data_IF_119960570423
#
_entry.id   IF_119960570423
#
_cell.length_a   1.000
_cell.length_b   1.000
_cell.length_c   1.000
_cell.angle_alpha   90.00
_cell.angle_beta   90.00
_cell.angle_gamma   90.00
#
_symmetry.space_group_name_H-M   'P 1'
#
loop_
_entity.id
_entity.type
_entity.pdbx_description
1 polymer ?
#
# COMPACT_ATOMS: atom_id res chain seq x y z
N UNK A 1 9.83 -35.71 -41.64
CA UNK A 1 10.63 -34.72 -41.98
C UNK A 1 11.51 -34.36 -40.34
N UNK A 2 12.09 -34.91 -40.32
CA UNK A 2 12.97 -34.73 -38.21
C UNK A 2 13.49 -33.26 -38.23
N UNK A 3 13.40 -32.70 -37.02
CA UNK A 3 14.72 -32.26 -36.03
C UNK A 3 13.95 -31.75 -35.25
N UNK A 4 13.75 -31.96 -34.09
CA UNK A 4 14.39 -32.35 -32.71
C UNK A 4 15.83 -31.31 -32.08
N UNK A 5 15.91 -31.31 -30.77
CA UNK A 5 16.74 -30.22 -30.25
C UNK A 5 16.60 -29.59 -30.01
N UNK A 6 16.25 -28.91 -28.11
CA UNK A 6 16.72 -27.68 -27.77
C UNK A 6 16.08 -27.18 -26.62
N UNK A 7 15.77 -27.81 -25.39
CA UNK A 7 15.56 -27.48 -23.93
C UNK A 7 16.98 -27.44 -23.67
N UNK A 8 17.43 -26.48 -22.47
CA UNK A 8 17.64 -26.67 -21.21
C UNK A 8 17.03 -25.68 -19.96
N UNK A 9 16.67 -26.78 -19.40
CA UNK A 9 17.51 -27.40 -17.96
C UNK A 9 17.50 -25.56 -16.78
N UNK A 10 16.91 -24.87 -16.03
CA UNK A 10 16.73 -25.61 -14.90
C UNK A 10 17.36 -25.02 -14.05
N UNK A 11 17.40 -23.46 -12.74
CA UNK A 11 18.03 -24.05 -11.56
C UNK A 11 17.28 -22.57 -11.07
N UNK A 12 16.32 -22.64 -10.52
CA UNK A 12 16.31 -22.08 -8.88
C UNK A 12 17.06 -21.79 -8.15
N UNK A 13 17.80 -21.08 -7.80
CA UNK A 13 18.08 -21.11 -6.49
C UNK A 13 17.53 -20.38 -5.39
N UNK A 14 16.80 -20.94 -4.38
CA UNK A 14 15.88 -19.97 -3.21
C UNK A 14 16.92 -21.04 -2.24
N UNK A 15 17.35 -19.61 -1.65
CA UNK A 15 17.55 -19.76 0.19
C UNK A 15 18.62 -20.84 0.77
N UNK A 16 19.58 -20.12 1.87
CA UNK A 16 19.22 -20.66 2.91
C UNK A 16 20.65 -20.74 4.08
N UNK A 17 21.04 -19.53 4.78
CA UNK A 17 21.89 -18.80 5.64
C UNK A 17 22.73 -20.20 6.57
N UNK A 18 23.53 -21.09 5.73
CA UNK A 18 24.37 -21.63 6.69
C UNK A 18 24.81 -21.14 8.15
N UNK A 19 24.42 -22.04 9.66
CA UNK A 19 25.07 -21.54 10.52
C UNK A 19 26.52 -21.94 10.64
N UNK A 20 27.09 -20.48 11.37
CA UNK A 20 28.55 -21.20 11.37
C UNK A 20 28.63 -22.07 13.01
N UNK A 21 28.49 -22.87 12.81
CA UNK A 21 28.75 -24.00 13.48
C UNK A 21 30.45 -23.70 13.67
N UNK A 22 30.53 -23.47 15.58
CA UNK A 22 31.42 -23.57 16.64
C UNK A 22 32.77 -24.61 16.18
N UNK A 23 33.72 -24.95 15.64
CA UNK A 23 34.77 -25.64 15.66
C UNK A 23 35.26 -25.90 16.97
N UNK A 24 34.92 -27.26 17.49
CA UNK A 24 35.50 -27.81 19.06
C UNK A 24 36.83 -27.97 18.80
N UNK A 25 37.65 -28.07 19.79
CA UNK A 25 39.21 -28.19 19.77
C UNK A 25 39.24 -29.89 19.20
N UNK A 26 39.57 -30.58 18.92
CA UNK A 26 40.38 -32.02 18.48
C UNK A 26 41.39 -32.01 19.48
N UNK A 27 40.97 -33.12 21.32
CA UNK A 27 42.29 -33.29 21.81
C UNK A 27 42.98 -34.56 21.10
N UNK A 28 43.93 -34.53 20.36
CA UNK A 28 44.57 -35.78 19.56
C UNK A 28 45.77 -35.78 21.23
N UNK A 29 45.27 -37.00 21.95
CA UNK A 29 45.99 -38.25 22.32
C UNK A 29 46.78 -39.26 21.58
N UNK A 30 47.87 -38.61 20.76
CA UNK A 30 48.46 -39.83 19.95
C UNK A 30 49.31 -40.76 20.89
N UNK A 31 49.66 -41.87 21.51
CA UNK A 31 49.45 -43.18 22.26
C UNK A 31 51.52 -43.26 21.13
N UNK A 32 52.42 -43.12 22.47
CA UNK A 32 53.48 -43.23 21.55
C UNK A 32 53.83 -44.90 20.92
N UNK A 33 54.52 -44.87 19.93
CA UNK A 33 55.29 -46.06 19.19
C UNK A 33 56.00 -46.67 19.68
N UNK A 34 56.08 -48.11 20.32
CA UNK A 34 57.14 -48.56 20.78
C UNK A 34 58.23 -49.20 19.70
N UNK A 35 58.78 -48.48 19.24
CA UNK A 35 60.12 -48.81 17.98
C UNK A 35 61.31 -47.51 18.35
N UNK A 36 61.67 -47.24 19.07
CA UNK A 36 62.91 -45.56 19.20
C UNK A 36 64.10 -46.45 19.65
N UNK A 37 65.30 -46.69 19.14
CA UNK A 37 66.06 -47.06 19.61
C UNK A 37 66.24 -46.25 20.67
N UNK A 38 67.56 -46.11 21.64
CA UNK A 38 67.44 -45.12 22.77
C UNK A 38 68.56 -44.71 22.07
N UNK A 39 67.96 -43.31 22.56
CA UNK A 39 68.97 -41.85 22.21
C UNK A 39 69.92 -41.97 22.56
N UNK A 40 71.34 -41.85 22.05
CA UNK A 40 72.70 -41.90 22.86
C UNK A 40 73.33 -40.74 23.23
N UNK A 41 73.57 -41.11 24.74
CA UNK A 41 73.77 -39.71 25.75
C UNK A 41 74.69 -38.93 25.13
N UNK A 42 74.02 -37.68 25.24
CA UNK A 42 74.97 -36.73 24.59
C UNK A 42 75.42 -36.35 26.08
N UNK A 43 76.85 -36.07 25.90
CA UNK A 43 77.86 -35.48 26.02
C UNK A 43 77.63 -34.77 27.30
N UNK A 44 77.44 -35.21 28.84
CA UNK A 44 77.09 -34.27 30.29
C UNK A 44 77.66 -32.78 29.69
N UNK A 45 76.34 -31.76 29.64
CA UNK A 45 76.82 -30.49 29.78
C UNK A 45 77.28 -30.37 30.68
N UNK A 46 78.07 -29.41 30.59
CA UNK A 46 78.85 -28.87 32.25
C UNK A 46 77.70 -28.11 33.10
N UNK A 47 77.46 -28.98 34.05
CA UNK A 47 76.44 -28.55 35.23
C UNK A 47 76.81 -27.39 35.68
N UNK A 48 75.94 -26.49 35.50
CA UNK A 48 75.72 -25.16 35.48
C UNK A 48 75.42 -25.04 37.17
N UNK A 49 76.40 -24.36 37.95
CA UNK A 49 76.38 -24.78 39.22
C UNK A 49 74.41 -24.04 39.39
N UNK A 50 73.74 -24.52 40.18
CA UNK A 50 72.35 -24.14 39.95
C UNK A 50 72.46 -23.35 41.79
N UNK A 51 72.27 -22.17 40.71
CA UNK A 51 72.15 -20.48 41.11
C UNK A 51 70.49 -21.24 42.44
N UNK A 52 71.19 -20.52 43.75
CA UNK A 52 70.33 -20.62 44.74
C UNK A 52 68.85 -20.11 44.19
N UNK A 53 68.05 -20.68 44.57
CA UNK A 53 67.08 -19.55 43.61
C UNK A 53 66.31 -18.47 44.93
N UNK A 54 66.52 -17.51 44.45
CA UNK A 54 66.64 -16.49 45.59
C UNK A 54 65.09 -16.48 45.87
N UNK A 55 64.79 -16.48 47.29
CA UNK A 55 63.57 -16.93 48.05
C UNK A 55 62.79 -15.39 47.49
N UNK A 56 63.62 -14.13 47.67
CA UNK A 56 62.86 -12.73 47.17
C UNK A 56 63.03 -12.02 45.72
N UNK A 57 63.45 -13.18 44.53
CA UNK A 57 62.95 -13.37 43.44
C UNK A 57 61.24 -13.78 43.00
N UNK A 58 60.95 -15.06 43.53
CA UNK A 58 60.08 -16.12 43.81
C UNK A 58 58.99 -14.87 44.36
N UNK A 59 59.22 -14.09 45.49
CA UNK A 59 58.04 -13.44 45.83
C UNK A 59 57.56 -12.37 45.41
N UNK A 60 58.80 -11.74 45.09
CA UNK A 60 58.68 -10.48 43.93
C UNK A 60 57.78 -11.08 42.41
N UNK A 61 58.27 -12.14 41.78
CA UNK A 61 57.47 -12.86 40.52
C UNK A 61 55.96 -12.72 41.04
N UNK A 62 55.54 -13.43 42.37
CA UNK A 62 54.00 -13.30 42.64
C UNK A 62 53.69 -12.66 43.51
N UNK A 63 54.05 -11.18 44.00
CA UNK A 63 53.42 -10.24 44.01
C UNK A 63 52.92 -9.35 42.54
N UNK A 64 53.57 -9.01 41.33
CA UNK A 64 53.44 -9.09 40.21
C UNK A 64 52.78 -9.62 39.57
N UNK A 65 52.03 -10.85 39.65
CA UNK A 65 51.23 -11.89 39.06
C UNK A 65 50.12 -11.28 40.03
N UNK A 66 49.81 -10.97 41.23
CA UNK A 66 48.65 -10.18 41.80
C UNK A 66 48.45 -9.28 41.54
N UNK A 67 49.27 -8.24 41.60
CA UNK A 67 49.42 -7.14 40.60
C UNK A 67 48.47 -6.87 39.36
N UNK A 68 48.92 -7.59 38.93
CA UNK A 68 48.52 -7.75 37.24
C UNK A 68 46.85 -8.93 36.89
N UNK A 69 46.66 -9.34 37.85
CA UNK A 69 45.65 -10.06 38.27
C UNK A 69 45.08 -8.65 38.81
N UNK A 70 44.71 -8.14 39.09
CA UNK A 70 43.94 -6.96 40.52
C UNK A 70 44.10 -6.02 39.28
N UNK A 71 44.98 -5.75 37.90
CA UNK A 71 44.72 -4.28 37.01
C UNK A 71 44.13 -4.90 36.11
N UNK A 72 43.89 -6.42 35.57
CA UNK A 72 43.01 -7.14 34.49
C UNK A 72 41.23 -6.83 35.20
N UNK A 73 41.33 -7.08 36.58
CA UNK A 73 40.18 -7.45 37.30
C UNK A 73 39.54 -6.15 37.05
N UNK A 74 40.44 -4.94 37.15
CA UNK A 74 39.98 -3.31 37.23
C UNK A 74 39.42 -3.69 36.02
N UNK A 75 39.95 -3.37 34.89
CA UNK A 75 39.82 -3.43 33.64
C UNK A 75 38.76 -4.06 32.46
N UNK A 76 38.51 -5.15 33.07
CA UNK A 76 37.37 -6.02 33.21
C UNK A 76 36.05 -5.45 33.48
N UNK A 77 35.56 -4.79 34.66
CA UNK A 77 35.18 -3.80 35.75
C UNK A 77 34.95 -2.87 35.15
N UNK A 78 35.81 -1.84 34.64
CA UNK A 78 35.49 -1.03 33.59
C UNK A 78 34.97 -1.29 32.13
N UNK A 79 35.65 -1.97 31.52
CA UNK A 79 34.75 -2.45 30.34
C UNK A 79 33.12 -2.74 30.69
N UNK A 80 32.74 -3.43 31.65
CA UNK A 80 31.03 -3.97 31.48
C UNK A 80 30.94 -2.90 31.98
N UNK A 81 31.01 -1.49 33.02
CA UNK A 81 30.33 -0.43 32.85
C UNK A 81 30.37 -0.24 31.54
N UNK A 82 31.65 0.09 31.21
CA UNK A 82 31.13 1.02 29.48
C UNK A 82 30.17 0.22 28.69
N UNK A 83 30.12 -0.79 28.59
CA UNK A 83 29.47 -1.83 27.60
C UNK A 83 27.83 -1.84 28.33
N UNK A 84 27.55 -1.52 29.71
CA UNK A 84 26.61 -1.25 30.03
C UNK A 84 25.58 0.25 30.16
N UNK A 85 27.06 0.88 30.00
CA UNK A 85 26.75 2.46 29.58
C UNK A 85 25.91 2.59 27.70
N UNK A 86 26.60 2.30 27.19
CA UNK A 86 26.61 2.26 25.56
C UNK A 86 25.32 1.57 25.72
N UNK A 87 24.52 0.54 26.16
CA UNK A 87 23.59 -0.72 26.15
C UNK A 87 22.50 0.59 26.18
N UNK A 88 22.76 0.92 27.84
CA UNK A 88 21.18 1.69 28.25
C UNK A 88 21.41 3.29 26.92
N UNK A 89 22.31 3.72 26.69
CA UNK A 89 21.91 4.76 25.60
C UNK A 89 21.62 4.29 24.38
N UNK A 90 22.07 3.77 23.63
CA UNK A 90 21.17 2.63 22.68
C UNK A 90 19.96 1.89 22.65
N UNK A 91 19.60 1.80 24.28
CA UNK A 91 18.18 1.08 24.09
C UNK A 91 17.33 2.62 24.18
N UNK A 92 17.75 3.18 25.21
CA UNK A 92 16.86 4.72 25.60
C UNK A 92 16.81 5.52 24.40
N UNK A 93 18.05 5.92 24.10
CA UNK A 93 18.02 6.65 22.81
C UNK A 93 17.49 6.07 21.24
N UNK A 94 17.50 4.80 20.75
CA UNK A 94 16.72 4.14 20.32
C UNK A 94 15.09 3.84 20.11
N UNK A 95 15.10 3.38 21.52
CA UNK A 95 13.70 3.42 22.11
C UNK A 95 12.77 4.89 21.94
N UNK A 96 13.51 5.96 22.26
CA UNK A 96 12.72 7.09 22.09
C UNK A 96 12.82 7.82 20.18
N UNK A 97 13.92 7.38 19.84
CA UNK A 97 13.59 7.42 18.38
C UNK A 97 12.74 6.99 17.17
N UNK A 98 12.62 5.52 17.73
CA UNK A 98 11.50 4.78 17.17
C UNK A 98 10.36 4.73 17.44
N UNK A 99 9.82 5.30 18.49
CA UNK A 99 8.77 6.07 19.41
C UNK A 99 7.88 7.44 18.60
N UNK A 100 9.49 7.91 18.20
CA UNK A 100 8.92 9.54 18.05
C UNK A 100 8.68 9.70 16.36
N UNK A 101 9.46 8.62 15.94
CA UNK A 101 9.85 8.30 14.05
C UNK A 101 8.45 7.14 13.65
N UNK A 102 7.95 6.28 14.24
CA UNK A 102 6.56 5.66 13.72
C UNK A 102 5.63 5.96 13.85
N UNK A 103 5.05 6.65 14.72
CA UNK A 103 3.53 7.81 14.66
C UNK A 103 4.01 8.56 13.66
N UNK A 104 2.72 8.63 12.84
CA UNK A 104 2.20 9.73 11.97
C UNK A 104 1.86 10.76 12.74
N UNK A 105 2.22 12.02 12.26
CA UNK A 105 2.41 13.38 12.72
C UNK A 105 0.87 13.72 13.12
N UNK A 106 -0.06 13.25 12.62
CA UNK A 106 -1.60 13.22 12.88
C UNK A 106 -1.59 12.15 14.42
N UNK A 107 -1.30 11.42 14.88
CA UNK A 107 -1.56 10.24 15.66
C UNK A 107 -0.83 10.93 16.69
N UNK A 108 0.21 12.03 16.62
CA UNK A 108 0.82 12.87 18.09
C UNK A 108 0.07 13.03 19.08
N UNK A 109 -0.02 12.67 20.36
CA UNK A 109 -0.71 13.71 21.34
C UNK A 109 -0.18 15.05 21.15
N UNK A 110 -1.42 15.70 20.94
CA UNK A 110 -0.94 16.96 20.89
C UNK A 110 -0.60 18.05 20.02
N UNK A 111 -0.25 16.87 18.58
CA UNK A 111 -0.27 17.42 17.15
C UNK A 111 -1.18 16.57 16.46
N UNK A 112 -2.46 16.53 16.56
CA UNK A 112 -3.34 16.01 16.37
C UNK A 112 -4.03 16.82 15.17
N UNK A 113 -4.17 16.71 13.80
CA UNK A 113 -4.61 17.64 13.29
C UNK A 113 -6.45 18.02 12.79
N UNK A 114 -6.73 18.60 13.20
CA UNK A 114 -8.89 18.44 13.42
C UNK A 114 -9.02 17.67 12.20
N UNK A 115 -9.98 17.02 12.16
CA UNK A 115 -10.34 16.05 11.09
C UNK A 115 -10.24 17.05 9.95
N UNK A 116 -10.14 16.99 8.88
CA UNK A 116 -10.43 18.12 7.57
C UNK A 116 -11.83 17.52 7.00
N UNK A 117 -12.24 16.23 7.03
CA UNK A 117 -13.41 16.02 6.81
C UNK A 117 -13.32 14.63 5.45
N UNK A 118 -12.08 14.26 5.28
CA UNK A 118 -11.40 12.93 4.20
C UNK A 118 -12.25 11.92 5.31
N UNK A 119 -11.81 10.99 4.27
CA UNK A 119 -12.25 9.42 4.82
C UNK A 119 -11.31 8.83 4.68
N UNK A 120 -10.51 7.76 5.46
CA UNK A 120 -9.90 7.06 5.24
C UNK A 120 -9.76 6.03 4.65
N UNK A 121 -8.96 5.76 3.17
CA UNK A 121 -8.87 4.82 2.30
C UNK A 121 -8.12 3.56 2.05
N UNK A 122 -8.27 2.24 1.76
CA UNK A 122 -7.07 1.58 1.95
C UNK A 122 -6.33 1.95 1.09
N UNK A 123 -5.07 1.08 0.94
CA UNK A 123 -3.61 1.39 0.06
C UNK A 123 -4.84 0.90 -1.43
N UNK A 124 -4.50 2.20 -2.73
CA UNK A 124 -5.86 1.96 -3.68
C UNK A 124 -4.02 0.97 -4.47
N UNK A 125 -4.54 0.04 -5.64
CA UNK A 125 -3.50 -0.60 -6.02
C UNK A 125 -4.35 -0.76 -7.30
N UNK A 126 -3.79 -0.38 -8.73
CA UNK A 126 -4.49 -0.63 -9.75
C UNK A 126 -4.92 -2.26 -10.32
N UNK A 127 -5.94 -2.52 -10.82
CA UNK A 127 -5.70 -4.23 -11.30
C UNK A 127 -4.88 -4.81 -12.72
N UNK A 128 -4.08 -5.84 -12.16
CA UNK A 128 -3.63 -5.95 -13.35
C UNK A 128 -4.05 -6.13 -14.38
N UNK A 129 -3.57 -5.88 -15.87
CA UNK A 129 -4.21 -5.62 -17.04
C UNK A 129 -3.91 -7.14 -17.72
N UNK A 130 -4.77 -7.47 -18.33
CA UNK A 130 -4.69 -8.69 -19.10
C UNK A 130 -3.14 -8.61 -19.75
N UNK A 131 -2.56 -9.71 -20.09
CA UNK A 131 -1.17 -9.99 -20.62
C UNK A 131 -0.95 -8.50 -22.06
N UNK A 132 -0.55 -8.28 -22.27
CA UNK A 132 0.13 -7.51 -23.95
C UNK A 132 -1.49 -6.10 -23.92
N UNK A 133 -2.12 -6.37 -22.91
CA UNK A 133 -2.98 -5.12 -22.87
C UNK A 133 -2.73 -3.67 -22.44
N UNK A 134 -2.33 -2.25 -23.52
CA UNK A 134 -2.13 -1.09 -22.91
C UNK A 134 -3.50 -0.97 -22.29
N UNK A 135 -2.70 -0.03 -20.81
CA UNK A 135 -3.71 0.86 -20.00
C UNK A 135 -4.54 1.92 -20.96
N UNK A 136 -5.87 2.77 -20.73
CA UNK A 136 -6.89 3.51 -21.04
C UNK A 136 -5.77 4.92 -21.58
N UNK A 137 -4.81 5.68 -20.82
CA UNK A 137 -3.57 6.43 -21.34
C UNK A 137 -3.06 6.08 -22.05
N UNK A 138 -2.52 4.72 -22.21
CA UNK A 138 -1.38 5.02 -23.42
C UNK A 138 -1.70 5.00 -24.49
N UNK A 139 -0.49 5.19 -25.17
CA UNK A 139 -0.57 6.03 -26.75
C UNK A 139 -0.96 4.77 -27.68
N UNK A 140 -0.90 3.15 -27.30
CA UNK A 140 -1.51 2.49 -28.26
C UNK A 140 -3.13 2.14 -28.26
N UNK A 141 -3.62 3.17 -27.11
CA UNK A 141 -5.19 2.89 -26.59
C UNK A 141 -5.68 4.35 -26.98
N UNK A 142 -5.13 5.43 -27.58
CA UNK A 142 -5.02 6.95 -27.39
C UNK A 142 -6.75 7.39 -28.32
N UNK A 143 -7.16 6.38 -29.05
CA UNK A 143 -8.42 6.38 -29.82
C UNK A 143 -9.70 5.79 -29.08
N UNK A 144 -8.79 4.33 -28.50
CA UNK A 144 -10.42 4.03 -28.08
C UNK A 144 -11.00 4.22 -26.56
N UNK A 145 -9.65 4.43 -25.89
CA UNK A 145 -9.59 5.06 -24.05
C UNK A 145 -10.09 3.71 -23.62
N UNK A 146 -9.75 2.36 -23.81
CA UNK A 146 -10.73 1.63 -23.53
C UNK A 146 -9.90 0.43 -22.12
N UNK A 147 -10.95 0.32 -21.28
CA UNK A 147 -10.64 0.13 -19.72
C UNK A 147 -10.25 -1.66 -19.96
N UNK A 148 -9.76 -2.16 -20.00
CA UNK A 148 -9.48 -3.87 -20.67
C UNK A 148 -9.44 -4.51 -18.84
N UNK A 149 -9.31 -3.85 -17.99
CA UNK A 149 -9.20 -4.42 -16.90
C UNK A 149 -10.67 -4.97 -16.28
N UNK A 150 -10.72 -5.68 -15.32
CA UNK A 150 -11.85 -5.69 -14.86
C UNK A 150 -13.12 -4.96 -13.77
N UNK A 151 -13.99 -3.83 -14.40
CA UNK A 151 -14.03 -2.51 -13.50
C UNK A 151 -14.58 -2.88 -12.35
N UNK A 152 -15.06 -4.16 -12.15
CA UNK A 152 -15.40 -4.21 -10.91
C UNK A 152 -14.14 -4.04 -9.94
N UNK A 153 -13.18 -4.23 -9.96
CA UNK A 153 -11.46 -3.80 -9.67
C UNK A 153 -11.28 -2.43 -9.66
N UNK A 154 -11.60 -1.75 -10.41
CA UNK A 154 -11.55 -0.50 -10.68
C UNK A 154 -12.73 0.77 -9.76
N UNK A 155 -13.55 0.14 -9.37
CA UNK A 155 -14.25 0.59 -8.14
C UNK A 155 -13.47 0.97 -6.94
N UNK A 156 -14.19 2.17 -6.36
CA UNK A 156 -13.31 2.83 -5.37
C UNK A 156 -13.65 1.75 -4.22
N UNK A 157 -12.93 0.98 -3.62
CA UNK A 157 -13.02 0.38 -2.28
C UNK A 157 -13.70 1.07 -1.24
N UNK A 158 -14.48 0.68 -0.07
CA UNK A 158 -15.44 1.52 1.05
C UNK A 158 -13.49 2.24 1.57
N UNK A 159 -14.03 3.28 2.54
CA UNK A 159 -12.82 3.45 3.70
C UNK A 159 -13.28 2.63 4.81
N UNK A 160 -11.94 3.05 5.28
CA UNK A 160 -12.04 2.16 6.49
C UNK A 160 -13.15 2.79 7.55
N UNK A 161 -13.81 1.76 8.28
CA UNK A 161 -14.99 2.06 8.92
C UNK A 161 -16.17 2.23 8.73
N UNK A 162 -16.12 2.25 7.32
CA UNK A 162 -17.35 2.28 5.95
C UNK A 162 -17.99 0.80 6.72
N UNK A 163 -19.21 0.83 6.88
CA UNK A 163 -20.26 -0.46 6.53
C UNK A 163 -20.38 -0.61 5.10
N UNK A 164 -20.23 -1.89 4.81
CA UNK A 164 -20.65 -2.17 3.40
C UNK A 164 -22.75 -1.87 3.28
N UNK A 165 -23.36 -1.09 2.04
CA UNK A 165 -24.19 -1.31 1.54
C UNK A 165 -24.43 -1.77 0.52
N UNK A 166 -25.83 -2.59 0.18
CA UNK A 166 -26.34 -3.40 -0.55
C UNK A 166 -26.23 -2.30 -1.92
N UNK A 167 -26.02 -2.59 -2.96
CA UNK A 167 -26.62 -1.42 -4.22
C UNK A 167 -27.80 -2.98 -4.96
N UNK A 168 -29.19 -1.67 -4.79
CA UNK A 168 -30.54 -2.66 -5.62
C UNK A 168 -29.99 -3.16 -6.51
N UNK A 169 -30.20 -4.56 -7.49
CA UNK A 169 -30.24 -4.82 -8.41
C UNK A 169 -28.18 -5.16 -9.05
N UNK A 170 -27.73 -5.22 -7.78
CA UNK A 170 -26.29 -5.50 -8.36
C UNK A 170 -26.06 -6.70 -7.38
N UNK A 171 -25.25 -7.89 -7.99
CA UNK A 171 -24.50 -9.03 -7.22
C UNK A 171 -23.26 -9.07 -7.48
N UNK A 172 -22.19 -9.50 -6.51
CA UNK A 172 -20.87 -9.32 -7.21
C UNK A 172 -20.10 -8.28 -7.61
N UNK A 173 -20.58 -7.38 -7.02
CA UNK A 173 -20.63 -6.02 -7.78
C UNK A 173 -20.66 -5.56 -9.50
N UNK A 174 -21.57 -6.34 -9.68
CA UNK A 174 -22.01 -6.30 -10.96
C UNK A 174 -23.66 -5.81 -11.27
N UNK A 175 -23.54 -5.18 -11.72
CA UNK A 175 -25.32 -4.21 -11.47
C UNK A 175 -25.65 -4.77 -13.34
N UNK A 176 -26.81 -4.83 -12.63
CA UNK A 176 -27.33 -5.51 -14.44
C UNK A 176 -28.18 -4.64 -15.12
N UNK A 177 -28.63 -3.37 -14.53
CA UNK A 177 -29.87 -2.29 -15.14
C UNK A 177 -28.95 -1.21 -14.79
N UNK A 178 -28.98 -0.01 -14.98
CA UNK A 178 -28.08 1.15 -14.52
C UNK A 178 -29.47 2.01 -14.89
N UNK A 179 -30.15 1.78 -15.81
CA UNK A 179 -31.66 2.50 -16.15
C UNK A 179 -32.43 3.51 -14.85
N UNK A 180 -32.28 2.62 -13.77
CA UNK A 180 -33.13 2.80 -12.76
C UNK A 180 -32.65 4.19 -12.59
N UNK A 181 -31.44 4.57 -12.67
CA UNK A 181 -30.52 5.67 -11.97
C UNK A 181 -31.24 7.07 -12.79
N UNK A 182 -31.84 6.85 -14.47
CA UNK A 182 -31.68 8.11 -14.86
C UNK A 182 -33.13 8.22 -14.79
N UNK A 183 -33.97 9.11 -14.11
CA UNK A 183 -35.05 8.96 -14.31
C UNK A 183 -35.82 9.78 -15.54
N UNK A 184 -34.94 11.10 -15.98
CA UNK A 184 -35.50 12.20 -16.71
C UNK A 184 -35.36 11.30 -18.45
N UNK A 185 -35.24 10.36 -18.53
CA UNK A 185 -34.59 10.19 -19.69
C UNK A 185 -34.97 8.45 -20.23
N UNK A 186 -35.15 7.88 -21.43
CA UNK A 186 -35.21 6.80 -21.58
C UNK A 186 -33.61 6.44 -21.67
N UNK A 187 -32.78 6.03 -20.98
CA UNK A 187 -31.63 5.37 -20.60
C UNK A 187 -31.28 4.46 -21.45
N UNK A 188 -32.12 3.40 -21.02
CA UNK A 188 -32.64 2.21 -21.68
C UNK A 188 -32.22 2.00 -22.82
N UNK A 189 -32.61 2.98 -23.95
CA UNK A 189 -32.59 2.87 -25.59
C UNK A 189 -31.26 3.53 -25.74
N UNK A 190 -30.77 4.78 -24.84
CA UNK A 190 -29.37 5.06 -25.23
C UNK A 190 -28.23 4.35 -24.82
N UNK A 191 -28.59 3.33 -23.98
CA UNK A 191 -27.84 2.55 -23.25
C UNK A 191 -27.41 1.40 -24.66
N UNK A 192 -28.59 1.10 -25.31
CA UNK A 192 -28.64 0.04 -26.07
C UNK A 192 -28.40 0.77 -27.35
N UNK A 193 -28.39 2.08 -27.23
CA UNK A 193 -27.89 2.64 -28.97
C UNK A 193 -26.19 2.98 -29.19
N UNK A 194 -25.67 3.00 -27.82
CA UNK A 194 -24.11 3.90 -27.80
C UNK A 194 -23.83 2.32 -27.14
N UNK A 195 -24.40 1.23 -26.88
CA UNK A 195 -23.78 -0.25 -26.76
C UNK A 195 -22.60 0.13 -25.38
N UNK A 196 -23.47 0.21 -23.82
CA UNK A 196 -23.49 -0.56 -23.03
C UNK A 196 -22.93 -1.76 -23.02
N UNK A 197 -21.97 -2.09 -21.97
CA UNK A 197 -21.08 -3.11 -21.93
C UNK A 197 -21.30 -4.08 -20.02
N UNK A 198 -20.93 -3.38 -19.74
CA UNK A 198 -20.30 -3.59 -18.28
C UNK A 198 -20.92 -2.67 -17.14
N UNK A 199 -21.33 -3.05 -16.10
CA UNK A 199 -21.71 -1.73 -15.34
C UNK A 199 -21.56 -2.66 -13.89
N UNK A 200 -21.07 -1.43 -13.25
CA UNK A 200 -20.41 -2.04 -11.79
C UNK A 200 -21.09 -1.06 -10.83
N UNK A 201 -20.80 -1.30 -9.48
CA UNK A 201 -21.38 -0.33 -8.21
C UNK A 201 -20.50 -0.79 -7.20
N UNK A 202 -20.49 0.03 -6.00
CA UNK A 202 -19.93 -0.52 -4.76
C UNK A 202 -21.00 0.92 -3.93
N UNK A 203 -21.25 0.48 -2.74
CA UNK A 203 -21.87 1.15 -1.86
C UNK A 203 -21.63 1.16 -0.44
N UNK A 204 -21.71 2.03 0.77
CA UNK A 204 -21.05 1.93 1.65
C UNK A 204 -21.88 3.18 2.77
N UNK A 205 -21.69 3.16 3.63
CA UNK A 205 -22.45 3.95 5.00
C UNK A 205 -21.25 4.50 5.96
N UNK A 206 -20.27 5.51 5.73
CA UNK A 206 -19.73 5.64 6.74
C UNK A 206 -20.30 6.42 8.39
N UNK A 207 -19.54 6.44 9.59
CA UNK A 207 -19.96 6.57 10.79
C UNK A 207 -20.52 8.15 11.13
N UNK A 208 -20.27 8.81 10.31
CA UNK A 208 -21.10 10.45 10.47
C UNK A 208 -22.06 10.44 9.44
N UNK A 209 -23.34 9.04 8.98
CA UNK A 209 -24.38 9.26 8.44
C UNK A 209 -24.23 9.05 6.37
N UNK A 210 -23.05 9.32 6.54
CA UNK A 210 -23.16 9.51 4.51
C UNK A 210 -22.96 7.72 4.11
N UNK A 211 -24.12 7.68 3.17
CA UNK A 211 -24.01 6.88 1.98
C UNK A 211 -23.42 7.48 0.99
N UNK A 212 -22.15 6.82 0.11
CA UNK A 212 -21.83 6.74 -0.57
C UNK A 212 -21.86 5.49 -1.51
N UNK A 213 -22.51 6.01 -2.93
CA UNK A 213 -22.53 4.79 -3.81
C UNK A 213 -21.76 5.75 -5.30
N UNK A 214 -20.84 4.62 -6.05
CA UNK A 214 -20.12 4.58 -7.05
C UNK A 214 -20.82 3.80 -7.83
N UNK A 215 -21.10 4.23 -9.57
CA UNK A 215 -21.67 3.57 -10.15
C UNK A 215 -20.56 3.92 -11.35
N UNK A 216 -19.74 2.85 -12.05
CA UNK A 216 -19.55 2.71 -13.40
C UNK A 216 -19.70 2.38 -14.45
N UNK A 217 -20.08 2.86 -15.73
CA UNK A 217 -21.10 2.42 -16.74
C UNK A 217 -20.05 2.60 -17.66
N UNK A 218 -19.18 1.23 -17.63
CA UNK A 218 -18.76 1.20 -19.37
C UNK A 218 -19.51 0.68 -20.45
N UNK A 219 -19.09 1.84 -21.88
CA UNK A 219 -19.52 1.65 -23.03
C UNK A 219 -17.94 0.80 -24.21
N UNK A 220 -18.35 0.76 -25.77
CA UNK A 220 -17.73 -0.12 -26.22
C UNK A 220 -16.61 0.68 -26.54
N UNK A 221 -16.54 2.15 -26.43
CA UNK A 221 -15.14 2.92 -26.83
C UNK A 221 -15.38 4.78 -26.02
N UNK A 222 -14.31 5.23 -26.02
CA UNK A 222 -14.54 6.89 -25.51
C UNK A 222 -15.50 7.64 -26.64
N UNK A 223 -15.89 7.39 -27.47
CA UNK A 223 -16.97 7.95 -28.32
C UNK A 223 -17.85 7.88 -28.12
N UNK A 224 -18.12 6.39 -28.06
CA UNK A 224 -19.74 5.62 -27.65
C UNK A 224 -19.89 6.21 -26.16
N UNK A 225 -19.11 6.22 -25.34
CA UNK A 225 -19.43 7.03 -23.77
C UNK A 225 -19.40 8.32 -24.10
N UNK A 226 -18.94 9.30 -24.78
CA UNK A 226 -18.95 10.42 -25.03
C UNK A 226 -20.37 10.72 -25.22
N UNK A 227 -21.07 10.53 -26.56
CA UNK A 227 -22.30 10.07 -26.86
C UNK A 227 -23.25 10.18 -26.10
N UNK A 228 -23.40 9.17 -25.33
CA UNK A 228 -23.83 8.61 -24.91
C UNK A 228 -24.00 9.62 -23.48
N UNK A 229 -22.94 10.29 -23.36
CA UNK A 229 -23.29 11.11 -22.17
C UNK A 229 -23.76 12.10 -22.50
N UNK A 230 -23.51 13.32 -23.79
CA UNK A 230 -24.16 14.19 -24.12
C UNK A 230 -25.77 13.72 -24.07
N UNK A 231 -26.29 12.42 -24.94
CA UNK A 231 -27.69 11.62 -25.08
C UNK A 231 -27.91 11.88 -23.38
N UNK A 232 -27.40 11.46 -22.42
CA UNK A 232 -28.00 11.46 -21.10
C UNK A 232 -28.34 12.93 -19.88
N UNK A 233 -26.86 13.86 -20.69
CA UNK A 233 -26.98 14.96 -20.28
C UNK A 233 -28.56 16.20 -20.68
N UNK A 234 -29.34 15.91 -21.47
CA UNK A 234 -30.38 16.65 -22.23
C UNK A 234 -29.81 17.09 -22.97
N UNK A 235 -29.38 16.84 -24.27
CA UNK A 235 -29.15 18.38 -25.41
C UNK A 235 -30.30 18.57 -25.70
N UNK A 236 -31.74 19.12 -25.16
CA UNK A 236 -32.61 19.84 -25.57
C UNK A 236 -32.64 21.16 -25.37
N UNK A 237 -31.38 21.92 -26.54
CA UNK A 237 -30.91 23.08 -26.63
C UNK A 237 -31.73 24.19 -27.29
N UNK A 238 -32.84 24.52 -26.19
CA UNK A 238 -33.73 25.61 -26.28
C UNK A 238 -33.97 26.41 -25.04
N UNK A 239 -32.85 26.07 -23.98
CA UNK A 239 -32.36 27.34 -22.85
C UNK A 239 -31.59 27.28 -22.15
N UNK A 240 -30.75 28.56 -21.92
CA UNK A 240 -29.62 29.19 -21.01
C UNK A 240 -29.02 28.48 -19.46
N UNK A 241 -29.55 26.70 -19.40
CA UNK A 241 -29.67 26.18 -18.08
C UNK A 241 -28.23 24.93 -18.74
N UNK A 242 -26.99 24.64 -18.43
CA UNK A 242 -26.06 23.76 -18.81
C UNK A 242 -26.93 22.63 -18.10
N UNK A 243 -27.37 21.38 -19.34
CA UNK A 243 -27.59 19.98 -18.87
C UNK A 243 -26.65 19.53 -18.09
N UNK A 244 -26.98 19.21 -16.98
CA UNK A 244 -26.39 18.06 -16.36
C UNK A 244 -26.78 16.58 -16.27
N UNK A 245 -25.66 15.55 -15.96
CA UNK A 245 -26.02 14.27 -16.16
C UNK A 245 -27.02 14.39 -14.69
N UNK A 246 -26.76 14.91 -13.69
CA UNK A 246 -27.12 15.11 -12.41
C UNK A 246 -29.08 15.36 -12.66
N UNK A 247 -29.29 16.12 -13.59
CA UNK A 247 -31.00 16.35 -13.58
C UNK A 247 -31.07 15.23 -14.31
N UNK A 248 -30.64 14.32 -15.24
CA UNK A 248 -31.28 13.12 -15.25
C UNK A 248 -31.48 12.00 -14.51
N UNK A 249 -30.36 12.05 -13.47
CA UNK A 249 -30.10 11.03 -12.16
C UNK A 249 -31.16 11.18 -11.57
N UNK A 250 -31.66 12.87 -11.08
CA UNK A 250 -32.17 13.26 -10.12
C UNK A 250 -33.92 12.91 -9.87
N UNK A 251 -34.28 13.47 -11.52
CA UNK A 251 -35.40 13.71 -11.65
C UNK A 251 -36.09 14.92 -10.75
N UNK A 252 -35.05 15.67 -9.90
CA UNK A 252 -35.53 17.16 -9.43
C UNK A 252 -35.44 18.31 -10.60
N UNK A 253 -36.28 19.12 -10.38
CA UNK A 253 -36.83 19.69 -11.50
C UNK A 253 -35.21 20.53 -11.58
N UNK A 254 -35.18 21.45 -12.70
CA UNK A 254 -33.91 21.71 -13.55
C UNK A 254 -33.10 22.78 -13.34
N UNK A 255 -33.78 23.23 -12.01
CA UNK A 255 -33.17 24.60 -11.27
C UNK A 255 -31.90 24.37 -10.24
N UNK A 256 -31.61 23.22 -9.88
CA UNK A 256 -30.62 22.62 -8.84
C UNK A 256 -29.37 23.12 -9.51
N UNK A 257 -28.43 23.98 -9.44
CA UNK A 257 -27.00 24.67 -9.91
C UNK A 257 -26.04 23.05 -9.99
N UNK A 258 -25.66 23.50 -11.15
CA UNK A 258 -24.61 22.47 -11.35
C UNK A 258 -23.07 23.02 -11.08
N UNK A 259 -22.46 22.25 -10.33
CA UNK A 259 -21.18 22.66 -10.41
C UNK A 259 -20.04 21.79 -10.98
N UNK A 260 -18.89 22.59 -12.10
CA UNK A 260 -17.37 22.02 -12.60
C UNK A 260 -16.95 21.49 -11.32
N UNK A 261 -16.23 20.45 -11.66
CA UNK A 261 -14.79 19.98 -11.03
C UNK A 261 -14.25 19.12 -11.66
N UNK A 262 -13.12 19.13 -11.42
CA UNK A 262 -11.64 18.43 -12.12
C UNK A 262 -11.43 17.61 -11.35
N UNK A 263 -11.80 16.42 -10.78
CA UNK A 263 -11.62 15.22 -10.14
C UNK A 263 -10.05 14.99 -10.02
N UNK A 264 -9.13 14.80 -11.37
CA UNK A 264 -7.98 14.65 -11.52
C UNK A 264 -7.51 14.62 -13.10
N UNK A 265 -6.50 14.72 -13.12
CA UNK A 265 -5.43 14.71 -14.42
C UNK A 265 -5.97 15.60 -15.55
N UNK A 266 -6.72 16.39 -15.59
CA UNK A 266 -7.83 16.59 -16.97
C UNK A 266 -9.06 16.25 -17.09
N UNK A 267 -9.69 15.35 -16.22
CA UNK A 267 -10.60 14.79 -16.18
C UNK A 267 -12.02 15.60 -16.10
N UNK A 268 -12.86 16.13 -16.94
CA UNK A 268 -13.64 16.97 -16.57
C UNK A 268 -14.95 16.21 -16.25
N UNK A 269 -15.83 17.18 -15.23
CA UNK A 269 -16.93 16.35 -14.40
C UNK A 269 -17.92 17.21 -13.67
N UNK A 270 -18.93 16.82 -13.11
CA UNK A 270 -19.66 17.73 -12.81
C UNK A 270 -20.59 17.27 -11.19
N UNK A 271 -21.11 18.47 -10.19
CA UNK A 271 -21.74 17.54 -9.23
C UNK A 271 -22.88 18.24 -9.50
N UNK A 272 -24.18 18.63 -8.52
CA UNK A 272 -25.10 19.09 -8.39
C UNK A 272 -25.84 18.74 -6.89
N UNK A 273 -25.54 19.25 -5.83
CA UNK A 273 -26.18 18.82 -4.43
C UNK A 273 -27.48 19.48 -4.06
N UNK A 274 -28.28 18.82 -3.75
CA UNK A 274 -30.16 18.65 -3.46
C UNK A 274 -30.30 18.58 -2.10
N UNK A 275 -30.50 19.41 -1.80
CA UNK A 275 -31.23 19.22 -0.05
C UNK A 275 -32.47 19.16 -0.17
N UNK A 276 -32.93 18.37 0.91
CA UNK A 276 -34.55 18.05 1.41
C UNK A 276 -34.67 17.24 2.56
N UNK A 277 -35.56 18.00 3.31
CA UNK A 277 -35.60 17.44 4.32
C UNK A 277 -34.63 17.40 5.79
N UNK A 278 -33.41 18.20 5.35
CA UNK A 278 -32.13 17.74 6.45
C UNK A 278 -31.40 17.29 5.89
N UNK A 279 -31.74 16.84 4.67
CA UNK A 279 -30.64 15.64 4.06
C UNK A 279 -30.02 16.31 3.03
N UNK A 280 -29.16 16.26 2.43
CA UNK A 280 -27.86 16.54 1.27
C UNK A 280 -27.72 15.27 0.42
N UNK A 281 -27.87 15.87 -0.87
CA UNK A 281 -27.83 14.50 -1.61
C UNK A 281 -26.82 15.29 -3.02
N UNK A 282 -25.80 14.80 -3.15
CA UNK A 282 -24.62 15.25 -4.29
C UNK A 282 -24.48 13.85 -4.90
N UNK A 283 -24.85 14.38 -6.59
CA UNK A 283 -24.77 13.70 -7.44
C UNK A 283 -23.24 14.51 -8.43
N UNK A 284 -22.63 13.55 -8.43
CA UNK A 284 -21.03 13.63 -9.06
C UNK A 284 -21.41 12.75 -10.17
N UNK A 285 -20.82 13.56 -11.86
CA UNK A 285 -20.43 12.66 -12.96
C UNK A 285 -19.39 13.33 -13.67
N UNK A 286 -18.33 12.23 -14.06
CA UNK A 286 -17.48 12.43 -15.29
C UNK A 286 -17.44 10.87 -15.69
N UNK A 287 -16.03 11.58 -17.15
CA UNK A 287 -16.08 10.19 -17.81
C UNK A 287 -14.76 10.02 -17.79
N UNK A 288 -14.33 9.07 -17.90
CA UNK A 288 -12.23 8.88 -18.15
C UNK A 288 -12.67 7.69 -19.41
N UNK A 289 -12.33 7.79 -20.56
CA UNK A 289 -12.33 6.98 -21.94
C UNK A 289 -13.85 6.31 -22.03
N UNK A 290 -13.60 5.09 -22.39
CA UNK A 290 -15.17 4.30 -22.55
C UNK A 290 -15.90 4.19 -21.15
N UNK A 291 -15.65 4.62 -20.10
CA UNK A 291 -16.26 4.84 -18.60
C UNK A 291 -16.96 6.27 -18.15
N UNK A 292 -18.38 5.85 -18.14
CA UNK A 292 -18.67 6.89 -17.31
C UNK A 292 -18.76 6.62 -15.99
N UNK A 293 -18.76 7.76 -15.01
CA UNK A 293 -18.82 7.52 -13.49
C UNK A 293 -19.52 8.41 -12.75
N UNK A 294 -20.45 7.46 -11.93
CA UNK A 294 -21.38 8.37 -11.08
C UNK A 294 -21.23 8.04 -9.67
N UNK A 295 -21.05 9.29 -9.18
CA UNK A 295 -21.12 9.22 -7.58
C UNK A 295 -22.22 9.86 -6.91
N UNK A 296 -22.88 9.09 -6.32
CA UNK A 296 -24.17 9.64 -5.50
C UNK A 296 -23.79 9.58 -4.26
N UNK A 297 -23.67 10.40 -3.10
CA UNK A 297 -23.69 10.51 -1.56
C UNK A 297 -24.22 11.54 -1.35
N UNK A 298 -25.21 10.60 -0.28
CA UNK A 298 -26.18 10.90 0.34
C UNK A 298 -25.95 11.01 2.37
N UNK A 299 -26.52 12.17 2.56
CA UNK A 299 -26.88 11.93 4.46
C UNK A 299 -26.84 13.28 5.35
N UNK A 300 -26.85 13.66 6.25
CA UNK A 300 -27.22 14.57 6.86
C UNK A 300 -26.91 16.39 6.36
N UNK A 301 -27.23 17.14 6.27
CA UNK A 301 -27.18 18.64 5.43
C UNK A 301 -25.48 18.74 5.91
N UNK A 302 -24.97 18.37 7.15
CA UNK A 302 -23.99 18.63 7.52
C UNK A 302 -22.83 17.86 6.91
N UNK A 303 -23.12 17.15 6.15
CA UNK A 303 -21.54 16.57 5.57
C UNK A 303 -20.49 17.44 4.64
N UNK A 304 -19.25 16.72 4.47
CA UNK A 304 -17.82 17.71 4.35
C UNK A 304 -18.12 17.36 2.76
N UNK A 305 -17.84 18.75 2.07
CA UNK A 305 -17.97 18.56 0.98
C UNK A 305 -16.14 18.26 0.08
N UNK A 306 -15.44 18.03 1.39
CA UNK A 306 -13.86 17.35 0.95
C UNK A 306 -14.12 15.90 0.79
N UNK A 307 -15.04 15.29 1.52
CA UNK A 307 -15.08 13.82 1.51
C UNK A 307 -15.75 13.32 0.26
N UNK A 308 -16.89 13.89 -0.64
CA UNK A 308 -17.38 13.72 -2.10
C UNK A 308 -16.37 14.11 -2.81
N UNK A 309 -15.51 15.12 -2.85
CA UNK A 309 -14.52 15.73 -3.34
C UNK A 309 -13.53 14.25 -3.59
N UNK A 310 -12.74 13.96 -2.42
CA UNK A 310 -11.51 13.00 -2.51
C UNK A 310 -12.53 11.63 -3.10
N UNK A 311 -13.66 11.17 -3.22
CA UNK A 311 -14.01 10.21 -3.54
C UNK A 311 -14.16 10.34 -5.17
N UNK A 312 -14.53 11.49 -5.54
CA UNK A 312 -14.74 11.71 -6.78
C UNK A 312 -12.63 11.72 -7.44
N UNK A 313 -11.98 11.89 -6.97
CA UNK A 313 -10.60 12.44 -7.17
C UNK A 313 -10.45 10.87 -7.01
N UNK A 314 -10.15 10.24 -6.62
CA UNK A 314 -9.72 8.55 -5.71
C UNK A 314 -10.20 7.66 -6.92
N UNK A 315 -11.47 7.78 -7.33
CA UNK A 315 -11.94 6.94 -8.58
C UNK A 315 -11.91 7.59 -9.79
N UNK A 316 -11.81 8.61 -9.72
CA UNK A 316 -11.12 9.54 -11.12
C UNK A 316 -9.10 8.61 -11.17
N UNK A 317 -9.01 8.70 -10.23
CA UNK A 317 -7.33 7.83 -10.09
C UNK A 317 -7.14 6.31 -10.70
N UNK A 318 -8.12 5.83 -10.49
CA UNK A 318 -8.66 4.68 -10.55
C UNK A 318 -8.79 4.34 -12.20
N UNK A 319 -9.23 5.13 -12.91
CA UNK A 319 -9.62 5.28 -13.90
C UNK A 319 -8.22 5.56 -15.38
N UNK A 320 -7.48 5.92 -14.66
CA UNK A 320 -5.84 6.59 -15.21
C UNK A 320 -5.76 5.06 -16.02
#
# INVERSE_FOLDING_TARGET
>A
MTTDAGLPEGAAAAVDPAAESAKAPETGWAAPSADQPPPALPPALPVQPIEPIDPAALEAARLQREQDAARRARRRRNALRWVGAVAVTMAVGGGTAFALTLPQRTDMPGLATAPDGRYAFPALTLPTLPAGQPAPSASANSMAQQHLADIRRLLLPRPTGAGAQGVKSAVDGWLADPSPLFVAQDSKSIFAEFGLRHTAAESWKTPDGATTTVYLLQFTDALASSAALTKLSNDDSTVDMTPSLSAALTGVPSNAPSHEINPYGGVDGDYTPVSSGGELTRYGTFRSGDIIAVVIESGPAKLSFAAFQQVMTLQAELLQ
#
